data_IF_042629227467
#
_entry.id   IF_042629227467
#
_cell.length_a   1.000
_cell.length_b   1.000
_cell.length_c   1.000
_cell.angle_alpha   90.00
_cell.angle_beta   90.00
_cell.angle_gamma   90.00
#
_symmetry.space_group_name_H-M   'P 1'
#
loop_
_entity.id
_entity.type
_entity.pdbx_description
1 polymer ?
#
# COMPACT_ATOMS: atom_id res chain seq x y z
N UNK A 1 -7.17 -9.56 -5.77
CA UNK A 1 -5.87 -9.79 -6.19
C UNK A 1 -6.15 -10.41 -7.91
N UNK A 2 -4.97 -9.77 -9.10
CA UNK A 2 -4.96 -9.61 -10.18
C UNK A 2 -4.65 -11.10 -11.05
N UNK A 3 -5.48 -11.57 -11.69
CA UNK A 3 -5.30 -12.76 -12.57
C UNK A 3 -4.76 -12.08 -14.01
N UNK A 4 -3.54 -10.88 -14.38
CA UNK A 4 -3.21 -10.59 -15.16
C UNK A 4 -1.83 -10.99 -15.11
N UNK A 5 -1.66 -11.94 -16.92
CA UNK A 5 -0.15 -12.65 -16.55
C UNK A 5 0.79 -11.37 -16.65
N UNK A 6 0.74 -10.06 -17.01
CA UNK A 6 1.99 -9.07 -16.68
C UNK A 6 2.20 -8.78 -15.53
N UNK A 7 1.00 -8.50 -14.62
CA UNK A 7 1.08 -8.12 -13.18
C UNK A 7 1.32 -9.41 -12.36
N UNK A 8 1.54 -10.72 -12.95
CA UNK A 8 1.95 -11.34 -12.00
C UNK A 8 3.40 -11.54 -12.23
N UNK A 9 3.67 -11.20 -13.26
CA UNK A 9 5.47 -11.69 -14.10
C UNK A 9 6.29 -10.68 -13.63
N UNK A 10 5.63 -9.15 -13.32
CA UNK A 10 6.43 -7.98 -12.86
C UNK A 10 6.12 -8.38 -10.97
N UNK A 11 5.20 -8.83 -10.37
CA UNK A 11 5.39 -9.22 -8.96
C UNK A 11 6.20 -10.37 -8.55
N UNK A 12 6.51 -11.17 -9.29
CA UNK A 12 7.09 -12.12 -9.41
C UNK A 12 8.65 -11.66 -9.42
N UNK A 13 8.81 -10.63 -10.49
CA UNK A 13 10.21 -10.29 -10.65
C UNK A 13 10.87 -9.34 -9.59
N UNK A 14 9.87 -9.02 -8.64
CA UNK A 14 10.38 -8.26 -7.21
C UNK A 14 10.28 -9.01 -5.95
N UNK A 15 9.68 -10.25 -6.20
CA UNK A 15 9.85 -10.68 -5.17
C UNK A 15 11.32 -11.56 -4.62
N UNK A 16 11.43 -10.97 -3.43
CA UNK A 16 13.25 -11.08 -2.68
C UNK A 16 13.91 -10.45 -3.17
N UNK A 17 13.67 -9.19 -4.08
CA UNK A 17 14.23 -8.26 -4.24
C UNK A 17 14.75 -7.27 -2.95
N UNK A 18 13.70 -6.58 -2.30
CA UNK A 18 13.91 -6.12 -1.01
C UNK A 18 13.56 -7.01 0.14
N UNK A 19 13.94 -7.26 1.05
CA UNK A 19 13.30 -8.25 2.35
C UNK A 19 12.36 -7.25 2.94
N UNK A 20 12.21 -6.02 2.76
CA UNK A 20 10.72 -5.36 2.89
C UNK A 20 9.47 -5.25 2.24
N UNK A 21 9.78 -6.04 1.18
CA UNK A 21 8.56 -6.58 0.67
C UNK A 21 7.99 -8.06 0.43
N UNK A 22 7.11 -7.93 0.57
CA UNK A 22 6.23 -9.54 1.08
C UNK A 22 5.29 -9.34 0.13
N UNK A 23 5.26 -10.71 -0.93
CA UNK A 23 4.39 -10.81 -1.84
C UNK A 23 3.70 -11.96 -1.96
N UNK A 24 2.20 -12.01 -1.91
CA UNK A 24 1.37 -12.89 -1.58
C UNK A 24 0.16 -13.05 -2.51
N UNK A 25 -0.02 -14.60 -3.01
CA UNK A 25 -0.86 -14.46 -4.16
C UNK A 25 -2.28 -15.54 -3.67
N UNK A 26 -3.01 -14.40 -3.90
CA UNK A 26 -4.56 -15.22 -3.40
C UNK A 26 -5.48 -16.17 -3.98
N UNK A 27 -4.32 -17.20 -4.93
CA UNK A 27 -5.17 -17.83 -5.84
C UNK A 27 -6.11 -17.44 -6.89
N UNK A 28 -6.59 -16.55 -6.85
CA UNK A 28 -7.99 -15.75 -7.92
C UNK A 28 -7.84 -14.82 -7.15
N UNK A 29 -8.97 -13.70 -8.15
CA UNK A 29 -9.54 -12.56 -7.90
C UNK A 29 -10.92 -12.61 -6.98
N UNK A 30 -10.49 -12.15 -5.79
CA UNK A 30 -11.87 -12.51 -4.15
C UNK A 30 -12.32 -10.84 -4.35
N UNK A 31 -12.08 -9.97 -5.44
CA UNK A 31 -12.41 -8.75 -4.82
C UNK A 31 -11.21 -7.67 -4.02
N UNK A 32 -11.41 -6.39 -4.24
CA UNK A 32 -10.61 -5.82 -3.25
C UNK A 32 -10.31 -5.97 -1.95
N UNK A 33 -11.22 -5.97 -0.93
CA UNK A 33 -11.56 -6.30 0.51
C UNK A 33 -11.04 -7.59 0.61
N UNK A 34 -10.80 -8.49 0.04
CA UNK A 34 -10.55 -10.02 0.33
C UNK A 34 -9.12 -10.15 0.21
N UNK A 35 -8.73 -9.20 -1.01
CA UNK A 35 -7.30 -9.08 -0.76
C UNK A 35 -6.64 -8.08 -0.25
N UNK A 36 -7.26 -7.21 0.22
CA UNK A 36 -6.97 -5.79 1.27
C UNK A 36 -6.53 -6.88 3.05
N UNK A 37 -7.86 -7.45 3.25
CA UNK A 37 -7.77 -8.42 4.70
C UNK A 37 -6.71 -9.58 4.37
N UNK A 38 -6.20 -10.21 3.32
CA UNK A 38 -5.12 -11.13 3.16
C UNK A 38 -3.90 -10.26 3.26
N UNK A 39 -3.97 -8.90 2.97
CA UNK A 39 -2.99 -8.28 3.12
C UNK A 39 -2.62 -7.80 4.40
N UNK A 40 -3.44 -7.28 4.96
CA UNK A 40 -3.23 -7.09 6.64
C UNK A 40 -3.23 -8.12 7.02
N UNK A 41 -3.47 -9.57 7.25
CA UNK A 41 -3.36 -10.97 7.81
C UNK A 41 -1.77 -10.82 8.12
N UNK A 42 -0.85 -10.54 6.36
CA UNK A 42 0.28 -10.80 6.31
C UNK A 42 1.36 -9.50 7.29
N UNK A 43 0.74 -8.08 7.76
CA UNK A 43 1.13 -7.25 7.87
C UNK A 43 1.99 -7.32 9.50
N UNK A 44 3.12 -7.03 9.77
CA UNK A 44 3.67 -7.04 11.18
C UNK A 44 3.67 -5.98 12.06
N UNK A 45 3.19 -4.55 11.24
CA UNK A 45 3.58 -3.47 11.89
C UNK A 45 2.31 -2.81 12.87
N UNK A 46 2.28 -2.02 13.99
CA UNK A 46 1.80 -1.64 14.65
C UNK A 46 0.66 -0.87 14.06
N UNK A 47 1.04 0.15 12.80
CA UNK A 47 -0.31 0.72 12.04
C UNK A 47 -0.40 0.30 10.56
N UNK A 48 -1.33 0.30 10.32
CA UNK A 48 -1.49 -0.28 8.23
C UNK A 48 -1.78 1.18 7.70
N UNK A 49 -1.14 0.84 6.96
CA UNK A 49 -1.37 2.22 5.82
C UNK A 49 -2.09 1.41 4.55
N UNK A 50 -3.01 1.73 4.39
CA UNK A 50 -3.65 1.69 2.68
C UNK A 50 -2.82 2.48 1.66
N UNK A 51 -2.38 1.73 0.49
CA UNK A 51 -2.11 1.86 -0.62
C UNK A 51 -2.56 1.01 -1.89
N UNK A 52 -3.41 1.96 -2.88
CA UNK A 52 -3.73 1.24 -3.76
C UNK A 52 -2.99 1.15 -5.16
N UNK A 53 -2.64 0.08 -6.03
CA UNK A 53 -1.72 -0.53 -6.67
C UNK A 53 -1.53 1.07 -7.91
N UNK A 54 -2.04 1.73 -8.00
CA UNK A 54 -2.41 2.68 -9.21
C UNK A 54 -2.22 4.03 -8.66
N UNK A 55 -1.89 4.31 -7.21
CA UNK A 55 -1.78 5.50 -6.18
C UNK A 55 -0.13 5.71 -6.20
N UNK A 56 0.87 6.46 -5.35
CA UNK A 56 1.55 6.92 -5.19
C UNK A 56 1.55 7.91 -3.39
N UNK A 57 2.38 7.35 -2.64
CA UNK A 57 2.73 8.35 -1.46
C UNK A 57 3.80 9.47 -1.78
N UNK A 58 3.67 10.51 -1.04
CA UNK A 58 4.87 11.75 -0.88
C UNK A 58 6.05 11.03 -0.66
N UNK A 59 6.82 11.34 -0.86
CA UNK A 59 8.05 11.19 -0.36
C UNK A 59 8.40 11.30 1.41
N UNK A 60 7.90 12.08 1.89
CA UNK A 60 7.70 12.56 3.46
C UNK A 60 6.14 11.83 4.33
N UNK A 61 5.76 11.15 3.35
CA UNK A 61 4.20 10.89 4.02
C UNK A 61 4.57 10.13 5.39
N UNK A 62 5.26 9.09 5.34
CA UNK A 62 4.94 7.99 6.45
C UNK A 62 5.81 8.51 7.45
N UNK A 63 6.99 9.80 7.24
CA UNK A 63 7.68 10.02 8.22
C UNK A 63 6.85 11.43 8.81
N UNK A 64 5.93 12.13 8.24
CA UNK A 64 5.23 12.93 9.18
C UNK A 64 3.72 12.34 9.92
N UNK A 65 3.65 11.25 9.00
CA UNK A 65 2.37 10.25 10.04
C UNK A 65 2.95 9.43 11.46
N UNK A 66 3.97 9.15 10.95
CA UNK A 66 4.62 8.17 12.55
C UNK A 66 4.65 9.64 13.58
N UNK A 67 5.21 10.93 13.07
CA UNK A 67 5.80 11.87 14.05
C UNK A 67 4.47 11.89 14.55
N UNK A 68 3.20 12.52 14.13
CA UNK A 68 1.94 12.34 15.08
C UNK A 68 1.80 11.20 15.32
N UNK A 69 1.61 10.19 15.40
CA UNK A 69 1.34 8.91 16.37
C UNK A 69 1.97 9.20 17.43
N UNK A 70 3.69 9.37 17.02
CA UNK A 70 4.48 9.50 18.26
C UNK A 70 3.96 10.46 19.11
N UNK A 71 3.29 11.52 18.72
CA UNK A 71 3.14 12.32 19.78
C UNK A 71 1.30 12.23 20.56
N UNK A 72 0.98 11.68 20.37
CA UNK A 72 -0.40 11.22 21.28
C UNK A 72 -0.66 9.68 20.59
N UNK A 73 -0.72 9.10 22.26
CA UNK A 73 -0.79 7.01 22.17
C UNK A 73 -2.13 7.05 21.93
N UNK A 74 -3.05 8.08 21.95
CA UNK A 74 -4.03 8.20 22.02
C UNK A 74 -5.08 7.56 20.35
N UNK A 75 -4.23 8.04 19.36
CA UNK A 75 -4.40 8.08 17.97
C UNK A 75 -4.32 6.37 17.13
N UNK A 76 -5.45 5.95 17.58
CA UNK A 76 -5.98 4.55 16.68
C UNK A 76 -6.45 4.98 15.08
N UNK A 77 -6.19 6.24 14.78
CA UNK A 77 -6.91 6.18 13.37
C UNK A 77 -6.37 7.91 12.76
N UNK A 78 -5.64 7.98 11.80
CA UNK A 78 -5.25 9.08 11.15
C UNK A 78 -5.27 9.33 9.43
N UNK A 79 -5.87 9.95 8.72
CA UNK A 79 -5.97 10.74 7.31
C UNK A 79 -4.91 11.53 7.17
N UNK A 80 -4.30 11.91 5.60
CA UNK A 80 -3.79 12.86 4.95
C UNK A 80 -5.46 13.14 4.01
N UNK A 81 -4.67 14.81 3.85
CA UNK A 81 -5.31 15.02 2.07
C UNK A 81 -4.30 14.11 1.02
N UNK A 82 -5.23 14.07 -0.31
CA UNK A 82 -4.97 13.93 -1.40
C UNK A 82 -5.08 14.54 -2.34
N UNK A 83 -4.40 14.71 -3.30
CA UNK A 83 -3.84 14.94 -4.73
C UNK A 83 -3.53 14.23 -5.71
N UNK A 84 -4.18 14.65 -6.90
CA UNK A 84 -4.42 13.72 -7.74
C UNK A 84 -3.30 13.61 -9.11
N UNK A 85 -3.35 12.91 -9.56
CA UNK A 85 -1.77 12.95 -10.92
C UNK A 85 -2.51 11.85 -11.69
N UNK A 86 -1.96 12.16 -13.22
CA UNK A 86 -1.97 11.34 -14.48
C UNK A 86 -1.27 10.36 -14.68
N UNK A 87 -1.78 9.75 -15.08
CA UNK A 87 -0.08 8.44 -15.91
C UNK A 87 0.67 9.33 -16.36
N UNK A 88 1.14 10.00 -16.35
CA UNK A 88 2.48 10.86 -16.44
C UNK A 88 2.86 11.32 -15.04
N UNK A 89 2.77 11.58 -13.97
CA UNK A 89 3.14 11.53 -12.53
C UNK A 89 2.58 13.22 -12.79
N UNK A 90 1.93 14.10 -13.29
CA UNK A 90 1.94 15.55 -13.03
C UNK A 90 0.45 15.59 -12.36
N UNK A 91 0.24 16.53 -11.60
CA UNK A 91 -0.88 16.83 -11.20
C UNK A 91 -2.22 17.26 -11.79
N UNK A 92 -3.78 16.72 -11.73
CA UNK A 92 -4.32 17.56 -12.10
C UNK A 92 -5.79 17.42 -11.04
N UNK A 93 -7.05 17.94 -11.60
CA UNK A 93 -7.90 18.09 -10.30
C UNK A 93 -9.06 16.92 -10.56
#
# INVERSE_FOLDING_TARGET
>A
GSTREETIRVLKKYRGSDPRIRIVFSGGNAGISAATNIAAEQATGQFLVLLDHDDTLEPDALELIAGEIESDDEIDFLYTDEDKIDFSGSYCD
#
